data_IF_125680225915
#
_entry.id   IF_125680225915
#
_cell.length_a   1.000
_cell.length_b   1.000
_cell.length_c   1.000
_cell.angle_alpha   90.00
_cell.angle_beta   90.00
_cell.angle_gamma   90.00
#
_symmetry.space_group_name_H-M   'P 1'
#
loop_
_entity.id
_entity.type
_entity.pdbx_description
1 polymer ?
#
# COMPACT_ATOMS: atom_id res chain seq x y z
N UNK A 1 -0.21 -4.59 12.38
CA UNK A 1 -0.72 -3.47 11.30
C UNK A 1 -0.66 -2.09 11.29
N UNK A 2 0.08 -1.86 9.92
CA UNK A 2 0.48 -0.65 9.57
C UNK A 2 -0.92 0.18 8.71
N UNK A 3 -0.49 0.96 8.79
CA UNK A 3 -1.87 2.18 7.61
C UNK A 3 -0.73 3.08 6.75
N UNK A 4 -1.09 2.58 5.37
CA UNK A 4 0.00 3.43 4.45
C UNK A 4 -1.22 4.48 4.16
N UNK A 5 -1.05 5.65 4.31
CA UNK A 5 -1.42 6.78 3.50
C UNK A 5 -0.98 6.93 1.71
N UNK A 6 -1.55 6.91 0.66
CA UNK A 6 -0.75 6.96 -0.61
C UNK A 6 -1.46 7.94 -1.67
N UNK A 7 -0.57 8.69 -2.52
CA UNK A 7 -1.48 9.51 -3.10
C UNK A 7 -0.99 9.09 -4.27
N UNK A 8 -2.24 9.67 -5.01
CA UNK A 8 -2.19 9.00 -6.67
C UNK A 8 -3.36 8.21 -6.93
N UNK A 9 -4.13 7.40 -5.36
CA UNK A 9 -5.31 6.14 -5.64
C UNK A 9 -6.39 7.07 -6.47
N UNK A 10 -6.66 7.44 -7.29
CA UNK A 10 -7.85 7.86 -8.21
C UNK A 10 -8.91 7.31 -9.13
N UNK A 11 -8.51 5.81 -8.80
CA UNK A 11 -9.78 4.97 -9.51
C UNK A 11 -9.76 3.48 -8.88
N UNK A 12 -10.62 2.36 -9.10
CA UNK A 12 -10.77 1.65 -8.53
C UNK A 12 -9.64 0.55 -9.05
N UNK A 13 -8.68 0.85 -10.46
CA UNK A 13 -7.72 0.25 -10.76
C UNK A 13 -6.58 0.29 -10.37
N UNK A 14 -6.56 2.10 -9.60
CA UNK A 14 -5.05 2.04 -9.00
C UNK A 14 -5.21 1.03 -7.90
N UNK A 15 -6.59 0.95 -7.01
CA UNK A 15 -6.56 0.32 -5.73
C UNK A 15 -5.87 -0.98 -5.54
N UNK A 16 -6.31 -1.99 -7.07
CA UNK A 16 -5.89 -3.06 -6.90
C UNK A 16 -4.50 -3.02 -7.62
N UNK A 17 -3.68 -2.49 -8.47
CA UNK A 17 -2.19 -2.45 -8.42
C UNK A 17 -1.43 -2.24 -7.68
N UNK A 18 -1.67 -1.16 -6.25
CA UNK A 18 -1.06 -1.36 -5.03
C UNK A 18 -1.66 -2.25 -4.23
N UNK A 19 -2.57 -2.83 -4.01
CA UNK A 19 -2.89 -4.29 -3.19
C UNK A 19 -2.16 -5.21 -4.18
N UNK A 20 -1.86 -4.82 -5.04
CA UNK A 20 -0.88 -6.82 -5.57
C UNK A 20 0.29 -6.35 -5.57
N UNK A 21 1.12 -4.80 -5.29
CA UNK A 21 2.44 -4.74 -5.18
C UNK A 21 2.81 -4.61 -3.40
N UNK A 22 1.50 -4.36 -2.52
CA UNK A 22 1.98 -5.23 -1.18
C UNK A 22 1.88 -6.43 -0.71
N UNK A 23 1.27 -7.33 -1.89
CA UNK A 23 0.55 -8.62 -1.56
C UNK A 23 1.55 -9.38 -2.23
N UNK A 24 2.74 -9.00 -3.15
CA UNK A 24 3.84 -9.72 -3.68
C UNK A 24 5.40 -9.76 -2.78
N UNK A 25 4.98 -8.84 -1.41
CA UNK A 25 6.08 -8.42 -0.70
C UNK A 25 5.48 -9.95 0.84
N UNK A 26 6.73 -10.96 0.74
CA UNK A 26 6.70 -11.75 1.85
C UNK A 26 6.78 -11.11 3.23
N UNK A 27 5.76 -11.45 3.74
CA UNK A 27 5.39 -10.96 5.29
C UNK A 27 4.42 -10.09 5.22
N UNK A 28 3.84 -9.32 3.64
CA UNK A 28 2.85 -8.70 4.29
C UNK A 28 1.30 -9.15 4.05
N UNK A 29 0.37 -9.10 4.65
CA UNK A 29 -0.88 -9.40 4.62
C UNK A 29 -1.82 -8.26 4.13
N UNK A 30 -2.41 -8.03 2.64
CA UNK A 30 -3.18 -7.11 2.24
C UNK A 30 -4.58 -7.42 2.94
N UNK A 31 -5.25 -6.18 4.22
CA UNK A 31 -6.27 -6.59 5.09
C UNK A 31 -7.78 -5.59 4.25
N UNK A 32 -7.03 -4.41 3.99
CA UNK A 32 -7.77 -3.59 2.92
C UNK A 32 -7.15 -2.41 1.90
N UNK A 33 -7.57 -2.12 0.85
CA UNK A 33 -6.85 -1.35 0.64
C UNK A 33 -8.63 0.09 0.06
N UNK A 34 -8.18 1.08 -0.24
CA UNK A 34 -9.32 2.03 -0.49
C UNK A 34 -8.79 3.27 -0.98
N UNK A 35 -8.97 3.38 -2.34
CA UNK A 35 -8.69 4.50 -3.53
C UNK A 35 -9.40 5.74 -3.12
N UNK A 36 -11.03 5.36 -2.37
CA UNK A 36 -11.80 6.74 -1.74
C UNK A 36 -10.43 7.20 -0.42
N UNK A 37 -10.74 6.35 0.14
CA UNK A 37 -9.75 7.05 1.49
C UNK A 37 -8.14 7.45 1.10
N UNK A 38 -7.57 6.82 0.18
CA UNK A 38 -6.03 6.86 -0.17
C UNK A 38 -5.42 6.01 0.61
N UNK A 39 -6.04 5.41 1.38
CA UNK A 39 -5.09 4.22 2.66
C UNK A 39 -4.77 2.69 2.06
N UNK A 40 -4.34 1.97 2.68
CA UNK A 40 -3.82 0.84 2.53
C UNK A 40 -3.61 0.58 3.86
N UNK A 41 -3.97 -0.59 4.37
CA UNK A 41 -4.24 -1.49 5.63
C UNK A 41 -3.36 -2.28 5.32
N UNK A 42 -2.48 -3.13 6.09
CA UNK A 42 -1.62 -4.19 6.38
C UNK A 42 -1.52 -4.73 7.35
N UNK A 43 -1.35 -6.27 7.68
CA UNK A 43 -0.31 -6.64 8.68
C UNK A 43 0.61 -7.02 8.27
N UNK A 44 2.00 -6.35 8.49
CA UNK A 44 3.62 -6.94 8.17
C UNK A 44 4.47 -6.31 9.35
N UNK A 45 5.56 -7.58 9.57
CA UNK A 45 6.36 -7.32 10.48
C UNK A 45 7.53 -6.89 9.61
N UNK A 46 7.59 -6.49 8.19
CA UNK A 46 8.55 -5.75 7.17
C UNK A 46 9.08 -4.21 7.85
N UNK A 47 9.78 -3.47 7.24
CA UNK A 47 10.29 -2.16 7.66
C UNK A 47 9.13 -1.55 6.58
N UNK A 48 9.17 -0.12 7.32
CA UNK A 48 8.31 0.76 6.40
C UNK A 48 9.11 1.13 5.03
N UNK A 49 10.45 1.31 4.91
CA UNK A 49 10.96 1.10 3.49
C UNK A 49 10.45 0.40 2.92
N UNK A 50 10.36 -1.23 2.90
CA UNK A 50 9.93 -1.98 2.19
C UNK A 50 8.37 -1.57 1.02
N UNK A 51 7.60 -1.32 2.28
CA UNK A 51 6.16 -0.84 1.98
C UNK A 51 6.32 0.40 0.81
N UNK A 52 6.96 1.20 0.90
CA UNK A 52 6.81 2.75 0.49
C UNK A 52 7.87 1.77 -0.90
N UNK A 53 8.86 1.15 -0.81
CA UNK A 53 9.20 1.09 -1.65
C UNK A 53 8.36 0.49 -3.04
N UNK A 54 7.91 -0.96 -2.62
CA UNK A 54 6.97 -1.60 -3.50
C UNK A 54 5.50 -0.48 -3.87
N UNK A 55 5.20 0.21 -2.94
CA UNK A 55 3.98 1.19 -3.71
C UNK A 55 4.95 2.02 -4.73
N UNK A 56 5.95 2.61 -4.53
CA UNK A 56 6.35 3.47 -5.38
C UNK A 56 7.14 2.58 -6.77
N UNK A 57 6.83 1.48 -6.76
CA UNK A 57 7.32 0.79 -7.61
C UNK A 57 6.08 -0.03 -8.87
N UNK A 58 4.94 0.16 -7.51
CA UNK A 58 3.58 0.41 -8.25
C UNK A 58 3.51 1.62 -9.07
N UNK A 59 4.01 2.99 -8.59
CA UNK A 59 4.00 4.26 -9.13
C UNK A 59 3.03 5.41 -8.64
N UNK A 60 3.00 4.48 -7.21
CA UNK A 60 2.40 5.35 -6.14
C UNK A 60 3.38 6.01 -5.21
N UNK A 61 3.31 6.69 -4.43
CA UNK A 61 3.66 7.77 -3.29
C UNK A 61 3.04 7.78 -2.03
N UNK A 62 4.33 6.80 -0.72
CA UNK A 62 3.64 6.82 0.32
C UNK A 62 3.76 7.89 1.32
N UNK A 63 2.92 8.85 1.43
CA UNK A 63 2.85 9.86 2.23
C UNK A 63 3.16 9.95 3.60
N UNK A 64 2.29 9.30 4.23
CA UNK A 64 2.10 8.44 5.77
C UNK A 64 2.55 6.98 6.44
N UNK A 65 2.98 6.12 7.30
CA UNK A 65 2.91 5.03 7.76
C UNK A 65 2.11 5.15 9.26
N UNK A 66 1.26 4.79 9.48
CA UNK A 66 0.40 5.24 10.75
C UNK A 66 0.42 3.34 11.92
#
# INVERSE_FOLDING_TARGET
MKTLKIDGMSCGHCERRVKNALEEIDGVQVLSVSADQNIATVETDVEDAVLMAAVEEAGYTVTAIE
#
